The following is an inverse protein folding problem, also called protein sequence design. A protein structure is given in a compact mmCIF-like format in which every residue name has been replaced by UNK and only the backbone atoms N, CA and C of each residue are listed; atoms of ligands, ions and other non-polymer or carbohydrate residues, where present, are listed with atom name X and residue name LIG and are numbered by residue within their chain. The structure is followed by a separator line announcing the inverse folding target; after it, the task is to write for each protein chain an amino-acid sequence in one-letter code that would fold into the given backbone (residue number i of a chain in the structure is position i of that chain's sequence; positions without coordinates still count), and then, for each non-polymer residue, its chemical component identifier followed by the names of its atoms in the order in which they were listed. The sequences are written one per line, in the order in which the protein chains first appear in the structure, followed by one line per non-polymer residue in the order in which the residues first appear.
data_IF_069057240062
#
_entry.id   IF_069057240062
#
_cell.length_a   1.000
_cell.length_b   1.000
_cell.length_c   1.000
_cell.angle_alpha   90.00
_cell.angle_beta   90.00
_cell.angle_gamma   90.00
#
_symmetry.space_group_name_H-M   'P 1'
#
loop_
_entity.id
_entity.type
_entity.pdbx_description
1 polymer ?
#
# COMPACT_ATOMS: atom_id res chain seq x y z
N UNK A 1 -72.50 -5.62 -38.82
CA UNK A 1 -71.29 -4.98 -38.89
C UNK A 1 -71.60 -4.98 -37.63
N UNK A 2 -70.03 -5.46 -36.82
CA UNK A 2 -70.19 -5.87 -35.21
C UNK A 2 -68.85 -5.12 -34.46
N UNK A 3 -68.89 -4.02 -34.56
CA UNK A 3 -67.82 -3.33 -33.77
C UNK A 3 -67.61 -3.52 -32.76
N UNK A 4 -66.86 -4.83 -32.76
CA UNK A 4 -65.95 -4.99 -31.28
C UNK A 4 -64.95 -3.72 -30.79
N UNK A 5 -65.19 -2.74 -29.98
CA UNK A 5 -64.10 -1.93 -29.63
C UNK A 5 -64.00 -2.63 -28.93
N UNK A 6 -62.34 -2.75 -28.62
CA UNK A 6 -61.24 -3.16 -27.92
C UNK A 6 -61.09 -1.82 -27.07
N UNK A 7 -61.19 -1.76 -25.62
CA UNK A 7 -61.51 -0.73 -25.04
C UNK A 7 -59.70 -0.92 -24.38
N UNK A 8 -59.18 -0.15 -25.32
CA UNK A 8 -56.76 -0.41 -24.41
C UNK A 8 -57.01 0.35 -23.75
N UNK A 9 -57.15 -0.87 -22.46
CA UNK A 9 -56.97 0.03 -20.93
C UNK A 9 -55.75 0.54 -21.23
N UNK A 10 -55.49 2.30 -20.71
CA UNK A 10 -54.76 3.35 -20.40
C UNK A 10 -53.31 2.72 -19.71
N UNK A 11 -51.97 2.61 -19.77
CA UNK A 11 -51.31 1.64 -18.98
C UNK A 11 -51.16 2.23 -17.79
N UNK A 12 -52.01 3.81 -17.16
CA UNK A 12 -52.06 3.90 -15.44
C UNK A 12 -53.02 2.90 -15.02
N UNK A 13 -54.13 2.79 -15.85
CA UNK A 13 -54.99 1.88 -15.54
C UNK A 13 -54.65 0.11 -15.48
N UNK A 14 -53.91 -0.06 -15.87
CA UNK A 14 -53.33 -1.53 -16.44
C UNK A 14 -52.28 -1.73 -14.86
N UNK A 15 -51.50 -0.87 -14.70
CA UNK A 15 -50.28 -0.62 -13.48
C UNK A 15 -51.24 -0.30 -12.43
N UNK A 16 -52.33 0.19 -12.06
CA UNK A 16 -53.00 0.64 -11.02
C UNK A 16 -54.00 -0.72 -10.63
N UNK A 17 -54.39 -1.38 -11.47
CA UNK A 17 -55.11 -2.48 -11.44
C UNK A 17 -54.24 -3.66 -10.75
N UNK A 18 -53.09 -3.67 -11.40
CA UNK A 18 -51.87 -4.26 -11.46
C UNK A 18 -51.24 -4.54 -9.52
N UNK A 19 -51.08 -2.85 -9.43
CA UNK A 19 -50.96 -2.68 -8.04
C UNK A 19 -52.22 -3.05 -7.17
N UNK A 20 -53.57 -2.47 -7.31
CA UNK A 20 -54.14 -2.99 -6.41
C UNK A 20 -54.58 -4.69 -6.04
N UNK A 21 -54.14 -5.45 -7.17
CA UNK A 21 -54.34 -7.06 -7.35
C UNK A 21 -53.35 -7.71 -6.07
N UNK A 22 -51.78 -6.81 -5.66
CA UNK A 22 -50.90 -7.55 -5.63
C UNK A 22 -50.23 -6.37 -4.15
N UNK A 23 -51.40 -5.71 -4.19
CA UNK A 23 -50.50 -4.70 -3.03
C UNK A 23 -49.97 -5.11 -1.39
N UNK A 24 -50.79 -6.34 -1.43
CA UNK A 24 -50.29 -6.85 -0.15
C UNK A 24 -48.61 -7.71 -0.14
N UNK A 25 -48.20 -7.84 -1.45
CA UNK A 25 -46.78 -8.20 -2.09
C UNK A 25 -46.16 -7.44 -1.74
N UNK A 26 -46.30 -6.44 -2.56
CA UNK A 26 -45.54 -4.97 -2.50
C UNK A 26 -45.14 -4.73 -1.21
N UNK A 27 -46.04 -4.24 -0.19
CA UNK A 27 -45.73 -4.25 0.46
C UNK A 27 -44.88 -4.91 1.98
N UNK A 28 -44.76 -6.21 1.09
CA UNK A 28 -43.88 -7.15 2.31
C UNK A 28 -42.71 -7.13 2.12
N UNK A 29 -42.62 -6.77 0.46
CA UNK A 29 -41.32 -6.50 -0.47
C UNK A 29 -41.11 -5.30 -0.55
N UNK A 30 -41.51 -4.30 0.08
CA UNK A 30 -41.14 -2.91 0.65
C UNK A 30 -40.49 -2.99 1.86
N UNK A 31 -41.45 -3.77 3.15
CA UNK A 31 -40.61 -4.05 4.54
C UNK A 31 -39.64 -4.72 4.45
N UNK A 32 -39.55 -5.67 3.63
CA UNK A 32 -37.86 -6.27 3.65
C UNK A 32 -36.67 -5.58 2.95
N UNK A 33 -37.29 -4.92 1.94
CA UNK A 33 -35.36 -3.99 1.15
C UNK A 33 -35.56 -2.66 2.90
N UNK A 34 -36.49 -2.03 3.33
CA UNK A 34 -36.50 -1.39 4.01
C UNK A 34 -35.92 -2.27 5.55
N UNK A 35 -36.05 -3.24 5.77
CA UNK A 35 -34.98 -3.68 6.77
C UNK A 35 -33.87 -4.43 6.33
N UNK A 36 -33.21 -4.56 5.13
CA UNK A 36 -32.12 -4.50 4.66
C UNK A 36 -31.02 -3.11 4.78
N UNK A 37 -32.08 -2.12 4.61
CA UNK A 37 -31.46 -0.86 4.76
C UNK A 37 -31.23 -0.53 6.03
N UNK A 38 -32.00 -0.35 7.12
CA UNK A 38 -31.89 -0.91 8.48
C UNK A 38 -30.59 -1.48 8.87
N UNK A 39 -30.49 -2.14 8.63
CA UNK A 39 -29.28 -3.49 8.62
C UNK A 39 -27.88 -2.98 7.70
N UNK A 40 -28.54 -2.46 7.23
CA UNK A 40 -27.22 -1.56 6.24
C UNK A 40 -26.65 -0.36 6.71
N UNK A 41 -27.55 0.43 7.61
CA UNK A 41 -27.54 1.65 8.02
C UNK A 41 -26.61 1.17 9.31
N UNK A 42 -26.98 0.54 9.80
CA UNK A 42 -26.25 0.24 11.22
C UNK A 42 -25.21 -0.64 11.05
N UNK A 43 -24.74 -1.39 9.78
CA UNK A 43 -23.09 -1.71 9.94
C UNK A 43 -22.11 -0.63 9.41
N UNK A 44 -22.91 0.23 8.72
CA UNK A 44 -21.97 1.53 8.47
C UNK A 44 -21.59 2.63 9.62
N UNK A 45 -22.61 2.76 10.52
CA UNK A 45 -22.51 3.47 11.53
C UNK A 45 -21.17 2.81 12.43
N UNK A 46 -21.61 1.70 12.73
CA UNK A 46 -20.54 0.73 13.62
C UNK A 46 -19.15 0.68 13.04
N UNK A 47 -19.21 0.63 12.11
CA UNK A 47 -17.84 0.50 10.74
C UNK A 47 -16.95 1.76 10.90
N UNK A 48 -17.67 3.02 10.69
CA UNK A 48 -17.18 4.10 10.73
C UNK A 48 -16.89 4.87 12.58
N UNK A 49 -17.53 4.12 13.31
CA UNK A 49 -17.34 4.53 14.64
C UNK A 49 -15.95 3.83 15.34
N UNK A 50 -15.64 2.55 14.59
CA UNK A 50 -14.56 1.71 14.60
C UNK A 50 -13.41 2.39 14.17
N UNK A 51 -13.87 2.81 12.65
CA UNK A 51 -12.35 3.79 12.48
C UNK A 51 -12.25 4.54 13.07
N UNK A 52 -13.33 5.79 13.37
CA UNK A 52 -12.96 7.26 14.30
C UNK A 52 -12.39 6.35 15.98
N UNK A 53 -12.68 5.64 16.46
CA UNK A 53 -12.30 4.86 17.69
C UNK A 53 -10.79 4.72 17.61
N UNK A 54 -10.31 3.95 16.61
CA UNK A 54 -8.94 3.36 15.89
C UNK A 54 -8.05 4.56 15.49
N UNK A 55 -8.68 5.41 15.12
CA UNK A 55 -7.99 6.73 14.81
C UNK A 55 -7.58 7.31 15.97
N UNK A 56 -8.33 7.46 16.86
CA UNK A 56 -8.19 8.00 17.87
C UNK A 56 -7.38 7.76 19.22
N UNK A 57 -7.39 5.86 19.05
CA UNK A 57 -5.99 5.50 19.55
C UNK A 57 -4.98 5.61 19.15
N UNK A 58 -4.81 5.73 17.70
CA UNK A 58 -3.77 5.88 16.80
C UNK A 58 -2.54 7.36 17.12
N UNK A 59 -3.69 8.09 17.02
CA UNK A 59 -2.89 9.69 16.93
C UNK A 59 -2.89 10.26 18.63
N UNK A 60 -3.47 9.27 19.59
CA UNK A 60 -3.02 9.88 21.19
C UNK A 60 -1.59 9.03 21.26
N UNK A 61 -1.40 7.65 21.17
CA UNK A 61 -0.22 7.14 20.73
C UNK A 61 1.00 7.54 20.02
N UNK A 62 0.87 8.46 19.44
CA UNK A 62 2.05 9.28 19.03
C UNK A 62 2.68 10.16 19.66
N UNK A 63 1.37 11.15 20.39
CA UNK A 63 1.42 12.34 20.91
C UNK A 63 2.27 11.81 22.43
N UNK A 64 2.83 11.01 22.72
CA UNK A 64 3.52 10.52 24.08
C UNK A 64 5.31 10.47 23.84
N UNK A 65 5.84 11.51 24.89
CA UNK A 65 7.00 11.68 25.21
C UNK A 65 7.83 10.73 24.92
N UNK A 66 7.73 9.34 25.55
CA UNK A 66 8.39 7.82 25.01
C UNK A 66 8.43 7.36 23.44
N UNK A 67 8.57 8.71 22.60
CA UNK A 67 8.75 7.77 21.27
C UNK A 67 9.75 6.57 20.63
N UNK A 68 10.49 6.27 21.66
CA UNK A 68 11.11 4.74 21.55
C UNK A 68 10.83 3.54 22.42
N UNK A 69 9.59 4.09 23.15
CA UNK A 69 8.85 2.18 23.27
C UNK A 69 7.96 1.84 22.66
N UNK A 70 7.71 1.04 22.40
CA UNK A 70 6.33 0.27 21.65
C UNK A 70 5.04 0.00 22.43
N UNK A 71 4.55 0.83 22.38
CA UNK A 71 3.13 1.19 23.07
C UNK A 71 2.68 -0.36 23.01
N UNK A 72 1.98 -0.84 24.17
CA UNK A 72 1.22 -1.96 23.97
C UNK A 72 0.27 -1.75 22.60
N UNK A 73 -0.34 -0.58 22.95
CA UNK A 73 -1.46 -0.32 22.38
C UNK A 73 -1.44 -0.56 20.69
N UNK A 74 -0.10 -0.33 20.51
CA UNK A 74 0.05 0.40 19.03
C UNK A 74 0.34 -1.66 18.56
N UNK A 75 0.72 -2.01 19.16
CA UNK A 75 1.03 -3.87 19.21
C UNK A 75 -0.15 -4.20 18.98
N UNK A 76 -1.22 -3.94 19.57
CA UNK A 76 -2.38 -4.49 19.50
C UNK A 76 -3.17 -3.53 18.45
N UNK A 77 -3.38 -2.63 18.19
CA UNK A 77 -3.72 -2.13 16.77
C UNK A 77 -3.04 -2.53 15.73
N UNK A 78 -2.00 -2.61 15.83
CA UNK A 78 -1.39 -3.53 14.37
C UNK A 78 -2.09 -4.77 13.84
N UNK A 79 -2.51 -5.21 15.28
CA UNK A 79 -2.94 -6.74 14.69
C UNK A 79 -4.41 -6.86 14.02
N UNK A 80 -4.99 -5.28 13.87
CA UNK A 80 -6.47 -4.97 13.23
C UNK A 80 -5.91 -4.85 11.93
N UNK A 81 -7.37 -5.50 10.82
CA UNK A 81 -7.20 -5.24 9.64
C UNK A 81 -7.66 -4.36 8.49
N UNK A 82 -7.46 -3.39 9.62
CA UNK A 82 -8.05 -1.59 8.89
C UNK A 82 -7.07 -0.71 8.32
N UNK A 83 -7.07 0.50 8.11
CA UNK A 83 -6.34 1.03 8.10
C UNK A 83 -5.55 1.56 8.78
N UNK A 84 -5.95 1.83 10.05
CA UNK A 84 -5.33 2.26 11.15
C UNK A 84 -4.10 1.38 11.97
N UNK A 85 -4.79 -0.11 11.87
CA UNK A 85 -3.79 -1.22 12.00
C UNK A 85 -2.45 -1.47 10.56
N UNK A 86 -2.48 -0.85 9.43
CA UNK A 86 -1.42 -1.08 8.40
C UNK A 86 -0.89 0.54 8.84
N UNK A 87 -1.22 1.58 9.27
CA UNK A 87 -0.65 2.76 9.94
C UNK A 87 0.24 1.99 11.19
N UNK A 88 -0.30 1.75 12.09
CA UNK A 88 0.00 0.82 13.56
C UNK A 88 1.59 0.44 12.82
N UNK A 89 1.20 -0.93 11.67
CA UNK A 89 2.64 -1.95 11.12
C UNK A 89 3.81 -0.90 11.06
N UNK A 90 3.29 0.50 10.35
CA UNK A 90 4.29 1.08 9.77
C UNK A 90 4.90 1.92 10.51
N UNK A 91 4.21 2.28 11.79
CA UNK A 91 4.93 3.01 13.03
C UNK A 91 5.63 1.87 13.87
N UNK A 92 5.22 0.63 13.72
CA UNK A 92 6.31 -0.20 14.84
C UNK A 92 7.12 -0.52 13.91
N UNK A 93 7.52 -0.81 12.67
CA UNK A 93 8.66 -0.70 11.74
C UNK A 93 9.49 0.30 12.36
N UNK A 94 9.20 1.99 11.82
CA UNK A 94 9.90 2.79 12.40
C UNK A 94 10.36 2.68 13.82
N UNK A 95 9.73 2.16 14.94
CA UNK A 95 10.22 2.35 16.23
C UNK A 95 11.10 0.82 16.14
N UNK A 96 11.11 -0.36 15.32
CA UNK A 96 11.77 -1.74 15.59
C UNK A 96 13.23 -0.88 15.02
N UNK A 97 13.19 -0.18 13.84
CA UNK A 97 14.42 0.65 13.23
C UNK A 97 15.18 1.07 14.58
N UNK A 98 14.49 2.36 14.87
CA UNK A 98 15.35 2.89 16.03
C UNK A 98 16.21 2.06 17.53
N UNK A 99 15.45 1.27 17.42
CA UNK A 99 15.89 0.25 18.60
C UNK A 99 16.87 -1.22 17.85
N UNK A 100 17.08 -1.19 16.57
CA UNK A 100 18.13 -2.13 15.51
C UNK A 100 17.74 -3.32 15.83
N UNK A 101 16.44 -3.25 15.68
CA UNK A 101 15.27 -4.70 15.72
C UNK A 101 15.40 -5.23 14.07
N UNK A 102 16.07 -5.12 13.14
CA UNK A 102 15.81 -5.49 12.12
C UNK A 102 15.50 -6.50 11.84
N UNK A 103 15.08 -7.73 12.30
CA UNK A 103 14.49 -9.30 12.24
C UNK A 103 13.26 -8.95 12.14
N UNK A 104 12.49 -7.78 12.80
CA UNK A 104 11.42 -7.73 13.30
C UNK A 104 10.58 -6.93 12.18
N UNK A 105 11.76 -5.92 11.90
CA UNK A 105 11.20 -5.05 10.49
C UNK A 105 11.13 -5.82 9.43
N UNK A 106 11.99 -7.06 8.65
CA UNK A 106 11.75 -8.06 7.76
C UNK A 106 10.20 -8.61 7.83
N UNK A 107 10.21 -8.56 8.85
CA UNK A 107 8.76 -9.62 9.49
C UNK A 107 7.49 -8.97 8.90
N UNK A 108 8.10 -7.94 9.60
CA UNK A 108 6.73 -6.80 9.13
C UNK A 108 6.08 -6.23 7.92
N UNK A 109 7.50 -6.11 6.99
CA UNK A 109 7.05 -5.73 5.79
C UNK A 109 6.68 -6.89 4.93
N UNK A 110 7.34 -8.05 5.51
CA UNK A 110 6.90 -9.59 4.71
C UNK A 110 5.54 -9.05 4.74
N UNK A 111 4.54 -9.51 6.17
CA UNK A 111 3.44 -9.46 6.57
C UNK A 111 2.14 -8.80 5.60
N UNK A 112 3.14 -7.15 5.32
CA UNK A 112 2.24 -6.25 4.63
C UNK A 112 1.88 -6.30 3.41
N UNK A 113 3.26 -7.21 2.58
CA UNK A 113 3.38 -6.72 1.33
C UNK A 113 2.20 -8.27 0.89
N UNK A 114 2.45 -8.96 1.95
CA UNK A 114 1.44 -10.67 1.62
C UNK A 114 -0.05 -10.02 2.14
N UNK A 115 -0.39 -9.14 2.52
CA UNK A 115 -1.60 -8.65 2.63
C UNK A 115 -2.63 -8.52 1.52
N UNK A 116 -3.31 -9.71 1.09
CA UNK A 116 -4.28 -9.48 -0.14
C UNK A 116 -5.27 -8.56 0.17
N UNK A 117 -5.72 -7.42 1.11
CA UNK A 117 -6.69 -6.06 1.15
C UNK A 117 -5.98 -5.20 0.89
N UNK A 118 -4.82 -5.08 0.59
CA UNK A 118 -4.04 -4.25 0.58
C UNK A 118 -3.98 -4.03 -1.03
N UNK A 119 -3.71 -2.82 -1.80
CA UNK A 119 -3.94 -2.24 -3.20
C UNK A 119 -2.35 -2.85 -3.68
N UNK A 120 -2.75 -2.84 -5.20
CA UNK A 120 -0.71 -3.04 -5.47
C UNK A 120 0.02 -1.24 -5.06
N UNK A 121 -0.83 -0.59 -5.41
CA UNK A 121 0.16 0.55 -5.44
C UNK A 121 0.60 1.10 -4.02
N UNK A 122 -0.21 0.78 -2.57
CA UNK A 122 0.31 0.52 -1.52
C UNK A 122 1.26 -0.26 -1.13
N UNK A 123 1.05 -1.24 -1.70
CA UNK A 123 2.64 -1.94 -1.60
C UNK A 123 3.86 -2.15 -2.28
N UNK A 124 3.26 -1.36 -3.58
CA UNK A 124 4.52 -0.77 -4.30
C UNK A 124 5.31 0.42 -3.62
N UNK A 125 4.63 1.19 -2.65
CA UNK A 125 4.60 1.82 -1.86
C UNK A 125 5.63 1.79 -0.39
N UNK A 126 5.26 0.67 -0.20
CA UNK A 126 5.45 -0.04 1.07
C UNK A 126 7.00 -0.85 0.83
N UNK A 127 7.02 -1.64 -0.54
CA UNK A 127 8.17 -2.23 -0.80
C UNK A 127 9.27 -1.61 -1.34
N UNK A 128 9.03 -0.31 -2.32
CA UNK A 128 10.27 0.45 -2.26
C UNK A 128 10.40 1.53 -1.22
N UNK A 129 9.59 1.72 -0.06
CA UNK A 129 10.32 2.31 1.72
C UNK A 129 10.97 0.76 2.03
N UNK A 130 10.48 0.14 2.19
CA UNK A 130 11.51 -0.97 2.38
C UNK A 130 12.79 -2.00 1.79
N UNK A 131 12.86 -1.36 0.65
CA UNK A 131 14.38 -1.65 -0.19
C UNK A 131 15.05 -0.31 0.18
N UNK A 132 14.76 0.78 0.04
CA UNK A 132 15.49 2.03 0.76
C UNK A 132 16.09 2.17 2.16
N UNK A 133 15.15 1.80 3.36
CA UNK A 133 15.57 1.68 4.42
C UNK A 133 16.55 0.14 4.94
N UNK A 134 16.27 -0.91 4.07
CA UNK A 134 17.20 -1.73 3.92
C UNK A 134 18.67 -1.42 3.50
N UNK A 135 18.82 -0.92 2.39
CA UNK A 135 19.60 -0.50 1.61
C UNK A 135 20.74 0.06 2.51
N UNK A 136 19.63 1.45 3.11
CA UNK A 136 19.91 2.38 4.31
C UNK A 136 20.83 1.29 5.32
N UNK A 137 20.02 0.54 6.00
CA UNK A 137 20.46 -0.02 7.06
C UNK A 137 21.89 -0.83 6.75
N UNK A 138 22.10 -1.64 5.52
CA UNK A 138 23.40 -2.27 4.90
C UNK A 138 24.39 -1.16 4.95
N UNK A 139 24.44 0.25 4.33
CA UNK A 139 25.32 1.06 4.68
C UNK A 139 25.91 1.57 5.98
N UNK A 140 25.12 1.47 6.69
CA UNK A 140 25.21 1.83 8.35
C UNK A 140 26.07 0.65 8.52
N UNK A 141 25.86 -0.34 8.21
CA UNK A 141 26.75 -1.59 8.58
C UNK A 141 26.93 -2.81 7.63
N UNK A 142 28.33 -2.49 6.95
CA UNK A 142 28.54 -3.60 6.09
C UNK A 142 28.70 -4.63 6.23
N UNK A 143 28.73 -5.28 7.62
CA UNK A 143 28.88 -6.47 8.42
C UNK A 143 27.61 -7.41 8.14
N UNK A 144 26.68 -6.45 7.67
CA UNK A 144 25.42 -7.63 7.54
C UNK A 144 24.81 -7.75 6.16
N UNK A 145 24.20 -8.85 5.86
CA UNK A 145 23.84 -8.85 4.65
C UNK A 145 22.41 -8.89 4.51
N UNK A 146 21.52 -8.14 3.68
CA UNK A 146 20.52 -7.79 3.33
C UNK A 146 19.97 -7.63 2.07
N UNK A 147 21.02 -7.88 1.09
CA UNK A 147 21.36 -8.11 -0.05
C UNK A 147 19.90 -8.95 -0.86
N UNK A 148 19.28 -10.38 -0.26
CA UNK A 148 18.76 -11.08 -0.82
C UNK A 148 17.14 -10.64 -0.23
N UNK A 149 16.51 -9.81 0.93
CA UNK A 149 15.97 -8.86 1.51
C UNK A 149 15.33 -7.71 0.64
N UNK A 150 16.58 -7.13 0.04
CA UNK A 150 16.73 -6.17 -0.56
C UNK A 150 16.05 -6.48 -1.91
N UNK A 151 16.86 -7.29 -2.79
CA UNK A 151 16.04 -7.94 -4.06
C UNK A 151 14.62 -8.03 -4.13
N UNK A 152 14.52 -9.29 -3.00
CA UNK A 152 13.04 -9.35 -2.60
C UNK A 152 11.81 -8.59 -2.67
N UNK A 153 12.17 -7.19 -2.08
CA UNK A 153 11.28 -5.98 -1.70
C UNK A 153 11.32 -5.28 -3.14
N UNK A 154 12.34 -5.13 -3.73
CA UNK A 154 12.16 -4.64 -5.32
C UNK A 154 11.25 -4.80 -6.18
N UNK A 155 11.28 -6.69 -6.15
CA UNK A 155 11.20 -7.55 -6.77
C UNK A 155 8.87 -7.65 -6.47
N UNK A 156 8.69 -7.10 -5.49
CA UNK A 156 7.31 -6.58 -4.81
C UNK A 156 7.31 -5.42 -5.35
N UNK A 157 7.46 -4.57 -5.95
CA UNK A 157 7.01 -3.48 -6.80
C UNK A 157 6.57 -3.83 -7.80
N UNK A 158 5.15 -3.50 -8.28
CA UNK A 158 4.23 -4.02 -9.42
C UNK A 158 4.98 -3.39 -10.60
N UNK A 159 5.34 -3.78 -11.85
CA UNK A 159 5.76 -3.91 -12.76
C UNK A 159 4.60 -3.22 -13.70
N UNK A 160 3.46 -3.19 -13.65
CA UNK A 160 2.60 -2.07 -14.10
C UNK A 160 1.71 -1.31 -13.94
N UNK A 161 2.87 -0.68 -12.56
CA UNK A 161 2.56 0.60 -11.97
C UNK A 161 3.90 1.54 -12.65
N UNK A 162 3.98 2.19 -14.03
CA UNK A 162 4.74 3.10 -14.78
C UNK A 162 4.92 4.29 -13.29
N UNK A 163 4.37 4.84 -12.54
CA UNK A 163 4.94 5.63 -11.89
C UNK A 163 6.10 4.99 -10.72
N UNK A 164 5.91 3.76 -10.97
CA UNK A 164 7.46 3.26 -9.92
C UNK A 164 8.59 2.32 -10.70
N UNK A 165 8.57 2.77 -12.41
CA UNK A 165 9.38 2.23 -12.69
C UNK A 165 10.80 2.78 -12.61
N UNK A 166 10.60 4.33 -12.52
CA UNK A 166 11.97 5.15 -12.25
C UNK A 166 13.05 4.79 -11.11
N UNK A 167 11.94 4.59 -9.83
CA UNK A 167 12.09 4.19 -8.65
C UNK A 167 12.52 2.69 -8.70
N UNK A 168 12.43 2.16 -8.87
CA UNK A 168 12.77 0.18 -9.38
C UNK A 168 14.21 0.09 -9.94
N UNK A 169 14.38 0.91 -10.68
CA UNK A 169 15.07 1.45 -11.67
C UNK A 169 16.64 2.07 -10.16
N UNK A 170 15.94 2.78 -9.86
CA UNK A 170 17.22 3.72 -8.73
C UNK A 170 17.55 2.70 -7.73
N UNK A 171 16.43 1.94 -7.14
CA UNK A 171 16.41 0.62 -6.09
C UNK A 171 17.63 -0.45 -6.40
N UNK A 172 17.35 -0.63 -7.92
CA UNK A 172 18.44 -1.34 -8.49
C UNK A 172 20.08 -1.06 -8.55
N UNK A 173 20.23 -0.17 -8.93
CA UNK A 173 21.47 0.65 -9.16
C UNK A 173 21.75 1.08 -7.63
N UNK A 174 21.19 1.62 -6.43
CA UNK A 174 21.96 1.33 -5.21
C UNK A 174 22.27 0.04 -4.70
N UNK A 175 21.34 -1.06 -4.92
CA UNK A 175 21.74 -2.56 -4.48
C UNK A 175 23.09 -3.01 -4.95
N UNK A 176 23.70 -2.13 -6.70
CA UNK A 176 24.96 -2.85 -7.10
C UNK A 176 25.67 -1.63 -6.51
N UNK A 177 25.33 -0.59 -6.32
CA UNK A 177 26.39 0.13 -5.59
C UNK A 177 27.02 0.02 -4.27
N UNK A 178 25.46 -0.91 -3.48
CA UNK A 178 25.95 -1.35 -1.96
C UNK A 178 26.87 -2.64 -2.12
N UNK A 179 26.61 -3.59 -3.04
CA UNK A 179 27.20 -4.96 -2.79
C UNK A 179 28.76 -4.43 -3.71
N UNK A 180 29.04 -3.22 -4.28
CA UNK A 180 30.44 -2.78 -4.83
C UNK A 180 31.16 -2.44 -3.77
N UNK A 181 29.95 -1.34 -2.37
CA UNK A 181 31.34 -0.88 -0.89
C UNK A 181 31.28 -2.31 -0.32
N UNK A 182 30.51 -3.05 -0.26
CA UNK A 182 30.62 -3.87 0.90
C UNK A 182 31.63 -5.47 0.67
N UNK A 183 32.19 -5.51 -1.02
CA UNK A 183 33.10 -6.16 -1.55
C UNK A 183 34.51 -5.46 -1.39
N UNK A 184 34.40 -4.11 -1.65
CA UNK A 184 35.58 -3.56 -2.02
C UNK A 184 36.24 -3.47 -3.18
N UNK A 185 34.93 -3.42 -4.46
CA UNK A 185 35.12 -3.42 -5.70
C UNK A 185 35.50 -2.04 -6.44
N UNK A 186 36.01 -2.55 -6.97
CA UNK A 186 36.29 -0.86 -7.97
C UNK A 186 35.07 -0.73 -9.02
N UNK A 187 34.35 0.77 -8.68
CA UNK A 187 33.13 0.79 -9.60
C UNK A 187 33.34 1.16 -11.18
N UNK A 188 34.66 1.62 -11.29
CA UNK A 188 34.89 1.55 -13.31
C UNK A 188 34.95 0.36 -13.42
N UNK A 189 35.08 -1.11 -13.06
CA UNK A 189 35.03 -2.07 -13.73
C UNK A 189 33.38 -2.89 -13.67
N UNK A 190 32.30 -2.28 -13.01
CA UNK A 190 30.99 -2.49 -12.60
C UNK A 190 30.70 -2.13 -14.06
N UNK A 191 30.17 -3.41 -14.68
CA UNK A 191 29.47 -2.94 -15.60
C UNK A 191 28.11 -3.47 -15.67
N UNK A 192 27.38 -3.84 -14.71
CA UNK A 192 26.00 -3.89 -14.01
C UNK A 192 25.78 -2.09 -13.57
N UNK A 193 26.90 -1.87 -12.85
CA UNK A 193 26.75 -0.35 -12.04
C UNK A 193 26.30 0.93 -13.15
N UNK A 194 27.37 0.40 -14.68
CA UNK A 194 27.51 1.97 -15.87
C UNK A 194 26.07 1.56 -16.54
N UNK A 195 26.25 0.21 -16.74
CA UNK A 195 24.97 0.29 -17.56
C UNK A 195 23.27 0.73 -16.82
N UNK A 196 23.20 -0.12 -15.44
CA UNK A 196 21.99 1.04 -14.88
C UNK A 196 21.98 2.24 -15.15
N UNK A 197 23.27 2.98 -14.58
CA UNK A 197 23.54 4.34 -14.73
C UNK A 197 23.41 5.27 -15.92
N UNK A 198 22.96 4.51 -17.18
CA UNK A 198 23.28 5.16 -18.44
C UNK A 198 21.89 4.58 -18.62
N UNK A 199 21.44 3.73 -18.16
CA UNK A 199 19.86 3.49 -18.37
C UNK A 199 19.09 4.18 -17.83
N UNK A 200 19.40 4.51 -16.26
CA UNK A 200 18.88 5.82 -15.94
C UNK A 200 18.57 7.07 -16.27
N UNK A 201 19.78 7.85 -17.02
CA UNK A 201 20.06 8.85 -17.33
C UNK A 201 19.38 8.94 -18.61
N UNK A 202 19.19 7.76 -19.68
CA UNK A 202 18.82 7.77 -21.12
C UNK A 202 16.94 7.74 -20.72
N UNK A 203 16.65 7.15 -19.27
CA UNK A 203 15.07 7.06 -19.44
C UNK A 203 14.31 7.93 -19.17
N UNK A 204 12.98 7.91 -20.13
CA UNK A 204 12.06 8.69 -19.86
C UNK A 204 11.35 8.40 -18.84
N UNK A 205 11.37 7.12 -17.80
CA UNK A 205 10.35 7.14 -16.84
C UNK A 205 11.34 7.52 -15.14
N UNK A 206 12.45 7.48 -15.28
CA UNK A 206 12.86 8.11 -14.02
C UNK A 206 13.08 9.97 -13.99
N UNK A 207 12.33 10.38 -13.27
CA UNK A 207 12.30 11.77 -12.63
C UNK A 207 13.78 12.33 -12.72
N UNK A 208 13.70 13.74 -13.32
CA UNK A 208 15.01 14.81 -12.94
C UNK A 208 15.81 14.67 -11.33
N UNK A 209 14.66 14.46 -10.16
CA UNK A 209 15.72 14.17 -9.27
C UNK A 209 15.96 13.02 -8.82
N UNK A 210 15.48 11.56 -9.40
CA UNK A 210 16.09 10.64 -9.42
C UNK A 210 17.15 10.30 -10.33
N UNK A 211 17.66 10.95 -11.28
CA UNK A 211 18.86 11.20 -12.22
C UNK A 211 19.89 11.93 -11.53
N UNK A 212 19.54 13.06 -10.91
CA UNK A 212 20.59 13.82 -10.52
C UNK A 212 20.91 12.94 -8.68
N UNK A 213 20.47 12.72 -8.68
CA UNK A 213 20.57 11.72 -6.82
C UNK A 213 21.63 10.41 -7.35
N UNK A 214 21.59 9.72 -8.85
CA UNK A 214 22.25 8.36 -9.77
C UNK A 214 23.30 9.22 -9.68
N UNK A 215 23.46 10.48 -10.56
CA UNK A 215 24.44 11.04 -10.82
C UNK A 215 25.51 11.48 -10.05
N UNK A 216 24.82 12.15 -8.76
CA UNK A 216 25.91 12.49 -7.64
C UNK A 216 26.84 11.36 -7.29
N UNK A 217 26.03 10.14 -7.18
CA UNK A 217 26.68 8.68 -7.16
C UNK A 217 27.69 8.16 -7.80
N UNK A 218 27.03 8.59 -8.98
CA UNK A 218 28.10 7.61 -10.09
C UNK A 218 29.32 8.89 -10.10
N UNK A 219 29.13 9.84 -9.83
CA UNK A 219 30.55 11.00 -9.92
C UNK A 219 31.34 10.78 -9.09
N UNK A 220 30.58 10.55 -7.59
CA UNK A 220 31.59 10.17 -6.20
C UNK A 220 32.09 9.04 -6.14
N UNK A 221 31.89 7.89 -7.52
CA UNK A 221 32.33 6.72 -7.43
C UNK A 221 33.15 6.80 -8.09
N UNK A 222 33.68 7.67 -9.23
CA UNK A 222 34.54 7.71 -10.62
C UNK A 222 35.45 8.13 -10.55
N UNK A 223 35.42 9.32 -9.18
CA UNK A 223 36.45 10.23 -8.41
C UNK A 223 36.82 9.97 -7.56
N UNK A 224 36.25 9.18 -6.41
CA UNK A 224 37.12 8.59 -5.42
C UNK A 224 38.43 7.87 -5.56
#
# INVERSE_FOLDING_TARGET
MNDNTVIKKSFFNQLNSALRSNIRSIIIVLSLFFAIFLIFQIYSVYSSNKIKNNSIVFFNNQNLEDQNSISKTIQELSNQSGFYGILSKLELIEKHIKNKNYGSVESIYDELLTNKKLNKIYKSAIATKASYEFIDINFSNLSKDYNKTIKNFISSIDDELINYEGVKLELSYLAVILNIEKNNLNYLNDNEAIDLYDNIMSSDVASSSIKERVNKIHEYYTYK
#
